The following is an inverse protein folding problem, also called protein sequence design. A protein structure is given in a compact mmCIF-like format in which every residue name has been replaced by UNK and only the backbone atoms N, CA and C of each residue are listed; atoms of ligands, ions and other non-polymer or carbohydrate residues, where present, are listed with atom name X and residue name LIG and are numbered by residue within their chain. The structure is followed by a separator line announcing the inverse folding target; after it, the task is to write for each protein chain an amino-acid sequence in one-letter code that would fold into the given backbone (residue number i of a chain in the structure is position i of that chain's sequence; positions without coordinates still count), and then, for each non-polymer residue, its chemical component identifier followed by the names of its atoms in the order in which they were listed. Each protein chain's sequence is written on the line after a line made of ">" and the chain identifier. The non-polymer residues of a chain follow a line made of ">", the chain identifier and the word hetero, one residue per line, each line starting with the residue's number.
data_IF_948633731572
#
_entry.id   IF_948633731572
#
_cell.length_a   1.000
_cell.length_b   1.000
_cell.length_c   1.000
_cell.angle_alpha   90.00
_cell.angle_beta   90.00
_cell.angle_gamma   90.00
#
_symmetry.space_group_name_H-M   'P 1'
#
loop_
_entity.id
_entity.type
_entity.pdbx_description
1 polymer ?
#
# COMPACT_ATOMS: atom_id res chain seq x y z
N UNK A 1 5.47 22.35 1.30
CA UNK A 1 5.28 21.35 2.58
C UNK A 1 4.44 20.51 2.58
N UNK A 2 5.21 19.20 2.38
CA UNK A 2 4.47 18.10 2.46
C UNK A 2 3.77 17.77 3.70
N UNK A 3 2.41 17.22 3.11
CA UNK A 3 1.61 16.31 4.53
C UNK A 3 2.34 14.65 4.21
N UNK A 4 2.30 14.01 5.54
CA UNK A 4 2.67 12.65 5.60
C UNK A 4 1.82 12.37 6.26
N UNK A 5 1.37 11.37 6.54
CA UNK A 5 0.13 10.28 6.89
C UNK A 5 0.88 9.30 7.40
N UNK A 6 1.12 8.85 8.43
CA UNK A 6 2.17 7.67 8.69
C UNK A 6 0.78 6.35 9.63
N UNK A 7 0.34 5.49 9.11
CA UNK A 7 -0.02 4.37 9.72
C UNK A 7 0.85 3.75 10.58
N UNK A 8 0.29 3.35 11.88
CA UNK A 8 0.93 2.29 12.54
C UNK A 8 -0.36 1.62 13.69
N UNK A 9 0.36 0.11 14.04
CA UNK A 9 -0.94 -0.40 14.68
C UNK A 9 -1.76 0.33 15.24
N UNK A 10 -2.06 1.01 15.79
CA UNK A 10 -2.91 2.07 17.01
C UNK A 10 -3.00 3.15 16.76
N UNK A 11 -2.44 3.73 15.63
CA UNK A 11 -2.59 5.67 15.50
C UNK A 11 -1.97 6.08 13.89
N UNK A 12 -2.77 6.75 13.78
CA UNK A 12 -2.07 7.67 12.93
C UNK A 12 -1.14 8.87 13.00
N UNK A 13 0.21 9.13 12.68
CA UNK A 13 1.06 10.41 12.75
C UNK A 13 0.68 11.07 11.66
N UNK A 14 0.84 12.35 12.04
CA UNK A 14 0.55 13.46 11.13
C UNK A 14 1.71 14.52 10.85
N UNK A 15 2.56 14.75 10.02
CA UNK A 15 3.77 15.78 10.09
C UNK A 15 3.76 16.25 8.67
N UNK A 16 5.55 16.33 8.77
CA UNK A 16 6.06 17.31 7.43
C UNK A 16 7.29 16.02 7.14
N UNK A 17 7.57 14.90 8.07
CA UNK A 17 8.58 14.16 8.29
C UNK A 17 9.95 15.13 8.51
N UNK A 18 9.78 16.35 8.66
CA UNK A 18 11.15 17.08 9.18
C UNK A 18 11.21 17.42 10.40
N UNK A 19 10.36 17.96 11.04
CA UNK A 19 9.63 18.79 11.64
C UNK A 19 9.50 18.01 13.41
N UNK A 20 9.04 16.55 13.39
CA UNK A 20 8.72 15.96 13.95
C UNK A 20 7.34 15.17 13.52
N UNK A 21 6.41 14.35 14.38
CA UNK A 21 4.87 13.94 14.04
C UNK A 21 4.15 14.24 15.52
N UNK A 22 2.83 14.27 14.94
CA UNK A 22 2.04 14.56 16.23
C UNK A 22 0.98 13.21 15.88
N UNK A 23 0.25 12.80 17.05
CA UNK A 23 -0.85 11.86 16.94
C UNK A 23 -2.15 12.63 15.93
N UNK A 24 -1.91 11.95 15.46
CA UNK A 24 -3.69 12.33 14.52
C UNK A 24 -4.70 11.86 14.87
N UNK A 25 -4.88 10.72 14.76
CA UNK A 25 -6.22 9.77 15.11
C UNK A 25 -5.24 8.46 16.31
N UNK A 26 -5.86 8.18 16.83
CA UNK A 26 -5.49 7.28 18.18
C UNK A 26 -7.05 6.36 18.11
N UNK A 27 -6.41 4.97 19.14
CA UNK A 27 -7.49 4.56 19.33
C UNK A 27 -8.58 3.52 18.47
N UNK A 28 -7.91 3.24 17.66
CA UNK A 28 -8.35 1.97 15.98
C UNK A 28 -6.93 1.31 15.86
N UNK A 29 -7.46 0.18 15.55
CA UNK A 29 -6.45 -0.75 14.95
C UNK A 29 -6.56 -0.06 13.58
N UNK A 30 -5.79 0.19 12.66
CA UNK A 30 -5.16 0.95 11.40
C UNK A 30 -5.04 -0.29 10.60
N UNK A 31 -5.32 0.05 9.01
CA UNK A 31 -5.17 -1.02 8.42
C UNK A 31 -4.42 -0.77 6.94
N UNK A 32 -4.65 0.93 6.93
CA UNK A 32 -4.37 1.48 5.67
C UNK A 32 -4.62 3.35 5.57
N UNK A 33 -3.92 4.40 4.89
CA UNK A 33 -4.28 5.29 5.06
C UNK A 33 -3.50 5.79 3.20
N UNK A 34 -4.88 6.87 2.76
CA UNK A 34 -4.25 7.47 1.69
C UNK A 34 -4.77 8.94 2.00
N UNK A 35 -4.03 9.85 0.78
CA UNK A 35 -4.14 10.92 0.62
C UNK A 35 -3.68 11.35 -0.89
N UNK A 36 -4.42 12.20 -1.27
CA UNK A 36 -3.83 12.86 -2.41
C UNK A 36 -3.51 14.58 -2.50
N UNK A 37 -2.12 15.08 -3.15
CA UNK A 37 -1.74 16.15 -3.37
C UNK A 37 -2.67 17.38 -4.06
N UNK A 38 -3.42 17.19 -4.53
CA UNK A 38 -4.49 18.50 -5.04
C UNK A 38 -5.42 18.39 -3.77
N UNK A 39 -5.44 17.97 -2.86
CA UNK A 39 -5.98 18.33 -1.19
C UNK A 39 -5.42 17.79 0.33
N UNK A 40 -4.16 17.75 0.33
CA UNK A 40 -3.20 17.38 1.52
C UNK A 40 -3.61 17.63 2.34
N UNK A 41 -4.89 18.42 2.82
CA UNK A 41 -5.43 18.26 4.47
C UNK A 41 -6.52 17.10 4.31
N UNK A 42 -6.96 16.45 3.49
CA UNK A 42 -7.65 15.38 3.45
C UNK A 42 -7.01 14.10 3.36
N UNK A 43 -7.24 13.09 4.57
CA UNK A 43 -6.80 11.65 4.48
C UNK A 43 -7.93 11.01 4.77
N UNK A 44 -7.77 9.82 3.89
CA UNK A 44 -8.90 8.58 4.71
C UNK A 44 -7.92 7.27 5.70
N UNK A 45 -8.32 6.85 6.44
CA UNK A 45 -8.27 5.84 6.80
C UNK A 45 -8.73 4.62 7.02
N UNK A 46 -8.31 3.65 6.64
CA UNK A 46 -9.61 2.15 7.07
C UNK A 46 -8.86 1.42 8.32
N UNK A 47 -9.90 0.95 8.88
CA UNK A 47 -9.55 0.27 10.29
C UNK A 47 -10.28 -0.71 10.56
N UNK A 48 -10.17 -1.72 11.68
CA UNK A 48 -10.65 -2.28 12.26
C UNK A 48 -12.03 -1.93 13.15
N UNK A 49 -13.32 -2.67 12.67
CA UNK A 49 -14.32 -2.36 13.10
C UNK A 49 -15.47 -1.00 13.34
N UNK A 50 -14.58 -0.11 13.10
CA UNK A 50 -14.46 1.43 12.62
C UNK A 50 -14.41 2.12 11.26
N UNK A 51 -14.77 1.32 10.58
CA UNK A 51 -14.89 1.94 9.02
C UNK A 51 -14.22 2.15 8.75
N UNK A 52 -13.70 3.20 7.90
CA UNK A 52 -13.36 4.54 6.98
C UNK A 52 -13.38 5.71 8.05
N UNK A 53 -12.59 6.00 8.29
CA UNK A 53 -12.30 7.49 8.94
C UNK A 53 -11.62 8.51 7.73
N UNK A 54 -11.95 9.71 7.96
CA UNK A 54 -11.83 10.96 6.69
C UNK A 54 -11.51 12.08 7.92
N UNK A 55 -10.63 12.55 7.53
CA UNK A 55 -10.36 14.25 7.91
C UNK A 55 -10.13 15.34 6.88
N UNK A 56 -10.42 16.57 6.50
CA UNK A 56 -10.22 17.83 5.89
C UNK A 56 -9.54 18.63 6.56
N UNK A 57 -9.34 18.40 7.81
CA UNK A 57 -8.23 19.79 8.51
C UNK A 57 -6.83 18.77 8.47
N UNK A 58 -6.17 18.25 7.95
CA UNK A 58 -4.85 17.74 8.13
C UNK A 58 -5.01 17.12 9.48
N UNK A 59 -6.13 16.46 9.88
CA UNK A 59 -5.89 15.29 10.67
C UNK A 59 -5.77 15.75 12.26
N UNK A 60 -6.44 16.98 12.17
CA UNK A 60 -6.86 17.43 13.17
C UNK A 60 -8.12 16.70 14.29
N UNK A 61 -8.96 16.48 13.05
CA UNK A 61 -10.54 16.30 13.24
C UNK A 61 -10.72 14.33 12.43
N UNK A 62 -10.83 13.92 13.12
CA UNK A 62 -11.86 12.79 12.40
C UNK A 62 -13.23 12.40 11.62
N UNK A 63 -13.95 11.86 11.19
CA UNK A 63 -14.80 11.26 11.17
C UNK A 63 -15.49 10.00 10.58
N UNK A 64 -16.45 9.40 10.52
CA UNK A 64 -17.28 8.37 9.86
C UNK A 64 -17.48 8.39 8.62
N UNK A 65 -16.76 7.97 7.61
CA UNK A 65 -17.12 8.23 6.12
C UNK A 65 -17.45 7.32 5.29
N UNK A 66 -17.07 5.79 6.03
CA UNK A 66 -17.86 4.74 5.13
C UNK A 66 -18.22 3.91 6.90
N UNK A 67 -18.71 3.07 6.71
CA UNK A 67 -19.06 1.96 7.76
C UNK A 67 -19.83 0.45 6.59
N UNK A 68 -18.72 -0.21 6.41
CA UNK A 68 -18.77 -1.22 5.72
C UNK A 68 -17.31 -2.31 6.12
N UNK A 69 -18.28 -3.48 6.03
CA UNK A 69 -16.84 -4.47 6.13
C UNK A 69 -16.97 -4.53 7.74
N UNK A 70 -16.35 -5.70 8.23
CA UNK A 70 -15.35 -6.03 9.79
C UNK A 70 -13.94 -5.07 9.90
N UNK A 71 -12.86 -4.61 8.37
CA UNK A 71 -12.62 -3.92 8.41
C UNK A 71 -12.12 -3.45 7.01
N UNK A 72 -11.70 -1.96 6.92
CA UNK A 72 -11.64 -1.33 5.57
C UNK A 72 -10.11 -1.29 5.24
N UNK A 73 -9.58 -2.07 4.15
CA UNK A 73 -8.34 -3.29 4.04
C UNK A 73 -7.33 -2.30 3.43
N UNK A 74 -7.81 -1.47 2.25
CA UNK A 74 -7.44 -0.84 1.33
C UNK A 74 -8.43 0.65 1.43
N UNK A 75 -7.87 1.82 0.74
CA UNK A 75 -7.61 3.38 0.65
C UNK A 75 -7.24 3.37 -0.59
N UNK A 76 -7.61 4.12 -1.66
CA UNK A 76 -6.61 4.75 -2.45
C UNK A 76 -7.84 6.35 -3.09
N UNK A 77 -6.95 7.35 -3.36
CA UNK A 77 -7.53 8.66 -4.03
C UNK A 77 -7.10 8.33 -5.38
N UNK A 78 -7.92 8.35 -6.23
CA UNK A 78 -8.00 8.76 -7.76
C UNK A 78 -6.57 9.87 -8.24
N UNK A 79 -5.78 9.26 -8.83
CA UNK A 79 -5.06 10.19 -9.47
C UNK A 79 -5.62 11.29 -10.36
N UNK A 80 -6.50 11.10 -11.18
CA UNK A 80 -7.22 11.86 -11.94
C UNK A 80 -8.25 12.41 -11.36
N UNK A 81 -9.35 12.44 -10.35
CA UNK A 81 -10.00 13.57 -9.41
C UNK A 81 -9.77 13.35 -8.11
N UNK A 82 -9.53 14.40 -7.67
CA UNK A 82 -9.32 13.87 -5.87
C UNK A 82 -10.38 13.51 -5.02
N UNK A 83 -11.50 13.86 -5.68
CA UNK A 83 -12.94 13.51 -5.02
C UNK A 83 -13.58 12.26 -5.37
N UNK A 84 -12.64 11.33 -5.98
CA UNK A 84 -12.99 9.96 -6.58
C UNK A 84 -12.17 9.48 -5.65
N UNK A 85 -12.58 8.88 -4.73
CA UNK A 85 -12.09 7.88 -3.89
C UNK A 85 -12.47 6.23 -4.12
N UNK A 86 -11.23 4.91 -3.92
CA UNK A 86 -11.60 3.89 -3.68
C UNK A 86 -11.40 3.16 -2.50
N UNK A 87 -12.61 2.69 -2.05
CA UNK A 87 -12.37 1.63 -0.79
C UNK A 87 -12.26 -0.21 -1.17
N UNK A 88 -11.71 -0.98 -0.32
CA UNK A 88 -11.83 -2.26 0.10
C UNK A 88 -11.62 -2.89 1.06
N UNK A 89 -12.37 -4.03 1.31
CA UNK A 89 -12.82 -4.05 2.36
C UNK A 89 -12.75 -5.51 2.41
N UNK A 90 -12.96 -6.32 4.16
CA UNK A 90 -13.04 -7.55 4.62
C UNK A 90 -14.42 -7.58 4.94
N UNK A 91 -15.11 -8.72 4.66
CA UNK A 91 -14.99 -9.40 3.41
C UNK A 91 -14.74 -8.92 2.11
N UNK A 92 -14.25 -9.16 0.94
CA UNK A 92 -14.07 -8.42 0.19
C UNK A 92 -15.31 -8.02 -0.29
N UNK A 93 -15.38 -6.49 -0.86
CA UNK A 93 -16.38 -5.72 -1.32
C UNK A 93 -15.46 -4.26 -1.99
N UNK A 94 -15.58 -3.95 -2.69
CA UNK A 94 -14.93 -2.63 -3.41
C UNK A 94 -16.20 -1.19 -3.34
N UNK A 95 -15.65 -0.45 -3.02
CA UNK A 95 -16.87 1.00 -2.60
C UNK A 95 -16.02 1.93 -3.34
N UNK A 96 -16.95 3.24 -3.99
CA UNK A 96 -16.84 4.10 -4.65
C UNK A 96 -17.29 5.42 -4.20
N UNK A 97 -16.19 6.15 -3.59
CA UNK A 97 -17.15 7.96 -3.46
C UNK A 97 -16.58 8.53 -4.67
N UNK A 98 -17.50 9.31 -5.26
CA UNK A 98 -17.45 10.26 -6.43
C UNK A 98 -17.54 11.93 -6.02
N UNK A 99 -17.71 12.17 -4.65
CA UNK A 99 -17.75 13.38 -4.12
C UNK A 99 -16.40 13.69 -2.98
N UNK A 100 -15.74 12.88 -2.93
CA UNK A 100 -14.39 13.05 -1.77
C UNK A 100 -14.73 12.57 -0.62
N UNK A 101 -15.63 11.65 -0.70
CA UNK A 101 -15.60 10.38 0.60
C UNK A 101 -17.27 11.08 1.36
N UNK A 102 -18.12 11.76 0.74
CA UNK A 102 -19.36 12.47 1.53
C UNK A 102 -20.33 10.63 1.48
N UNK A 103 -20.49 9.87 0.48
CA UNK A 103 -21.16 9.09 -0.43
C UNK A 103 -20.36 7.96 -0.87
N UNK A 104 -20.40 7.05 -0.65
CA UNK A 104 -20.01 5.63 -1.26
C UNK A 104 -21.04 4.74 -1.74
N UNK A 105 -20.87 4.13 -2.70
CA UNK A 105 -21.43 3.13 -3.84
C UNK A 105 -20.83 1.80 -3.87
N UNK A 106 -21.00 0.96 -3.78
CA UNK A 106 -20.58 -0.42 -3.90
C UNK A 106 -20.19 -0.90 -5.06
N UNK A 107 -19.32 -1.26 -5.82
CA UNK A 107 -18.88 -1.91 -7.25
C UNK A 107 -19.86 -3.47 -7.47
N UNK A 108 -20.72 -3.76 -7.39
CA UNK A 108 -21.21 -4.99 -7.43
C UNK A 108 -19.92 -6.16 -8.58
N UNK A 109 -20.48 -7.72 -7.86
CA UNK A 109 -20.33 -8.55 -9.12
C UNK A 109 -18.28 -9.35 -8.62
N UNK A 110 -17.61 -8.34 -7.79
CA UNK A 110 -16.23 -9.03 -7.20
C UNK A 110 -16.43 -10.45 -6.77
N UNK A 111 -17.34 -10.18 -5.89
CA UNK A 111 -17.76 -12.09 -5.40
C UNK A 111 -18.12 -12.68 -6.11
N UNK A 112 -18.62 -12.27 -7.43
CA UNK A 112 -19.44 -13.56 -7.93
C UNK A 112 -18.78 -14.19 -9.11
N UNK A 113 -17.18 -13.30 -9.34
CA UNK A 113 -15.89 -14.61 -9.98
C UNK A 113 -15.76 -15.70 -9.56
N UNK A 114 -15.74 -16.61 -10.39
CA UNK A 114 -15.12 -17.54 -10.75
C UNK A 114 -14.22 -18.14 -9.71
N UNK A 115 -13.14 -17.37 -9.35
CA UNK A 115 -12.02 -17.56 -8.43
C UNK A 115 -12.91 -17.30 -7.05
N UNK A 116 -13.56 -16.87 -6.88
CA UNK A 116 -13.72 -16.08 -5.43
C UNK A 116 -14.10 -17.52 -4.70
N UNK A 117 -14.36 -18.06 -4.58
CA UNK A 117 -15.18 -19.49 -3.67
C UNK A 117 -13.50 -20.17 -3.36
N UNK A 118 -12.46 -19.68 -3.78
CA UNK A 118 -11.07 -20.33 -3.03
C UNK A 118 -10.45 -19.25 -2.50
N UNK A 119 -10.50 -18.15 -2.28
CA UNK A 119 -9.88 -16.93 -1.49
C UNK A 119 -10.25 -17.31 -0.50
N UNK A 120 -9.20 -17.25 0.57
CA UNK A 120 -9.29 -18.04 1.73
C UNK A 120 -8.42 -16.60 2.59
N UNK A 121 -7.82 -16.34 3.87
CA UNK A 121 -7.27 -15.05 4.24
C UNK A 121 -7.05 -16.22 6.23
N UNK A 122 -6.02 -16.94 6.02
CA UNK A 122 -6.06 -17.82 6.93
C UNK A 122 -5.40 -16.98 8.31
N UNK A 123 -5.54 -17.03 9.78
CA UNK A 123 -6.08 -18.61 10.23
C UNK A 123 -7.78 -18.31 10.79
N UNK A 124 -8.51 -17.99 10.02
CA UNK A 124 -9.71 -18.24 10.03
C UNK A 124 -10.58 -18.59 8.32
N UNK A 125 -10.68 -20.11 7.90
CA UNK A 125 -11.11 -20.55 6.76
C UNK A 125 -11.91 -18.91 6.26
N UNK A 126 -13.11 -18.20 6.91
CA UNK A 126 -14.15 -17.65 6.15
C UNK A 126 -14.16 -16.67 5.38
N UNK A 127 -13.20 -15.72 5.30
CA UNK A 127 -13.05 -14.19 4.70
C UNK A 127 -11.87 -14.12 3.66
N UNK A 128 -12.14 -13.41 3.13
CA UNK A 128 -10.75 -12.55 2.38
C UNK A 128 -11.19 -11.18 2.27
N UNK A 129 -9.94 -10.66 1.43
CA UNK A 129 -9.86 -8.82 2.02
C UNK A 129 -9.83 -8.87 0.51
N UNK A 130 -10.26 -6.98 0.08
CA UNK A 130 -9.31 -6.45 -0.82
C UNK A 130 -7.99 -5.79 -0.17
N UNK A 131 -6.91 -6.48 -0.36
CA UNK A 131 -5.51 -6.16 0.17
C UNK A 131 -5.28 -4.25 -0.19
N UNK A 132 -5.15 -4.47 -1.89
CA UNK A 132 -4.91 -3.29 -2.03
C UNK A 132 -5.72 -2.60 -3.77
N UNK A 133 -5.81 -1.32 -4.07
CA UNK A 133 -6.74 -0.93 -4.55
C UNK A 133 -5.50 0.20 -5.60
N UNK A 134 -5.64 0.04 -7.02
CA UNK A 134 -4.57 0.73 -8.14
C UNK A 134 -5.49 0.98 -9.42
N UNK A 135 -5.19 2.29 -9.70
CA UNK A 135 -5.90 3.04 -10.82
C UNK A 135 -4.90 2.90 -12.16
N UNK A 136 -5.17 2.46 -13.17
CA UNK A 136 -4.11 3.06 -14.36
C UNK A 136 -3.88 4.40 -14.31
N UNK A 137 -2.94 4.93 -14.61
CA UNK A 137 -2.57 6.64 -14.60
C UNK A 137 -2.75 7.35 -16.06
N UNK A 138 -3.62 6.92 -17.09
CA UNK A 138 -4.09 7.13 -18.24
C UNK A 138 -5.24 6.91 -18.53
N UNK A 139 -5.99 6.25 -17.23
CA UNK A 139 -7.61 5.63 -17.62
C UNK A 139 -7.97 5.34 -16.32
N UNK A 140 -8.74 6.39 -16.23
CA UNK A 140 -9.93 6.70 -14.49
C UNK A 140 -10.70 5.20 -14.61
N UNK A 141 -11.15 4.47 -15.90
CA UNK A 141 -11.74 3.39 -15.61
C UNK A 141 -11.11 1.70 -15.71
N UNK A 142 -9.40 1.90 -15.98
CA UNK A 142 -8.97 0.75 -15.59
C UNK A 142 -8.52 0.68 -14.05
N UNK A 143 -9.10 -0.27 -13.09
CA UNK A 143 -9.02 -0.26 -11.94
C UNK A 143 -8.17 -1.58 -11.57
N UNK A 144 -7.45 -2.10 -10.58
CA UNK A 144 -7.12 -2.84 -10.75
C UNK A 144 -7.30 -3.31 -8.74
N UNK A 145 -7.53 -4.99 -8.43
CA UNK A 145 -7.62 -5.16 -6.66
C UNK A 145 -6.93 -6.60 -6.76
N UNK A 146 -6.21 -6.35 -5.75
CA UNK A 146 -5.42 -7.58 -4.82
C UNK A 146 -6.55 -7.97 -3.85
N UNK A 147 -6.54 -9.23 -4.01
CA UNK A 147 -7.69 -10.22 -3.03
C UNK A 147 -6.05 -10.58 -2.51
N UNK A 148 -5.71 -10.41 -0.82
CA UNK A 148 -4.70 -11.36 -0.34
C UNK A 148 -5.17 -12.77 -0.51
N UNK A 149 -4.13 -13.63 -0.38
CA UNK A 149 -4.45 -15.27 -0.63
C UNK A 149 -5.76 -15.36 -1.32
N UNK A 150 -6.30 -14.34 -2.35
CA UNK A 150 -6.99 -14.92 -3.36
C UNK A 150 -6.73 -14.59 -4.83
N UNK A 151 -6.86 -13.65 -5.20
CA UNK A 151 -6.88 -13.48 -6.69
C UNK A 151 -6.08 -11.71 -7.09
N UNK A 152 -5.27 -11.56 -8.22
CA UNK A 152 -5.19 -10.49 -8.78
C UNK A 152 -6.53 -10.28 -9.88
N UNK A 153 -7.26 -9.24 -9.38
CA UNK A 153 -8.30 -8.78 -10.58
C UNK A 153 -8.19 -7.59 -11.19
N UNK A 154 -9.03 -7.34 -12.16
CA UNK A 154 -8.85 -5.79 -12.88
C UNK A 154 -10.54 -5.47 -13.43
N UNK A 155 -10.71 -4.24 -13.43
CA UNK A 155 -11.86 -3.87 -13.80
C UNK A 155 -11.42 -2.73 -15.30
N UNK A 156 -12.08 -3.10 -16.36
CA UNK A 156 -11.98 -2.07 -17.51
C UNK A 156 -13.00 -1.14 -17.60
N UNK A 157 -13.69 -0.93 -16.66
CA UNK A 157 -15.09 -0.28 -16.86
C UNK A 157 -15.33 0.49 -15.80
N UNK A 158 -14.57 0.86 -14.73
CA UNK A 158 -14.62 1.78 -13.64
C UNK A 158 -15.39 1.00 -12.35
N UNK A 159 -15.08 -0.14 -12.57
CA UNK A 159 -15.35 -1.43 -11.41
C UNK A 159 -17.26 -2.10 -11.61
N UNK A 160 -17.85 -1.77 -12.71
CA UNK A 160 -18.45 -1.53 -13.53
C UNK A 160 -18.65 -3.50 -13.58
N UNK A 161 -17.55 -4.25 -14.08
CA UNK A 161 -17.61 -5.37 -14.18
C UNK A 161 -16.28 -5.96 -13.71
N UNK A 162 -16.14 -7.01 -13.57
CA UNK A 162 -14.74 -7.38 -13.10
C UNK A 162 -14.28 -8.91 -13.81
N UNK A 163 -13.28 -8.98 -13.93
CA UNK A 163 -11.78 -10.03 -15.28
C UNK A 163 -11.28 -10.47 -13.86
N UNK A 164 -11.50 -12.01 -14.07
CA UNK A 164 -11.24 -12.53 -12.78
C UNK A 164 -9.83 -13.22 -13.17
N UNK A 165 -9.23 -13.44 -12.11
CA UNK A 165 -7.19 -13.90 -12.07
C UNK A 165 -6.90 -14.13 -13.51
N UNK A 166 -6.20 -13.48 -14.16
CA UNK A 166 -5.17 -13.28 -15.45
C UNK A 166 -4.36 -14.56 -15.08
N UNK A 167 -4.37 -15.53 -16.47
CA UNK A 167 -2.69 -16.51 -16.54
C UNK A 167 -2.10 -16.11 -15.91
N UNK A 168 -1.25 -16.58 -15.22
CA UNK A 168 0.09 -16.39 -14.08
C UNK A 168 0.24 -15.05 -13.29
N UNK A 169 -0.70 -14.52 -13.45
CA UNK A 169 -1.40 -13.59 -12.60
C UNK A 169 -0.62 -14.13 -10.74
N UNK A 170 -0.13 -13.38 -9.61
CA UNK A 170 -0.16 -13.85 -8.04
C UNK A 170 -1.22 -14.18 -7.80
N UNK A 171 -1.57 -15.19 -7.06
CA UNK A 171 -2.87 -15.29 -6.28
C UNK A 171 -2.71 -13.89 -4.58
N UNK A 172 -1.66 -14.32 -3.94
CA UNK A 172 -1.50 -13.45 -2.81
C UNK A 172 -1.03 -12.02 -2.86
N UNK A 173 -1.77 -11.67 -3.39
CA UNK A 173 -0.91 -10.34 -4.02
C UNK A 173 -1.19 -9.12 -2.60
N UNK A 174 -0.21 -8.56 -2.29
CA UNK A 174 -0.25 -7.80 -1.12
C UNK A 174 -0.43 -5.97 -1.87
N UNK A 175 0.78 -5.67 -2.72
CA UNK A 175 0.73 -4.24 -2.82
C UNK A 175 0.59 -4.06 -4.40
N UNK A 176 0.15 -3.12 -4.90
CA UNK A 176 0.31 -3.12 -6.61
C UNK A 176 0.63 -1.65 -6.95
N UNK A 177 1.39 -1.37 -8.05
CA UNK A 177 1.53 0.12 -8.43
C UNK A 177 1.41 -0.10 -9.93
N UNK A 178 1.95 1.19 -10.64
CA UNK A 178 1.11 1.84 -11.37
C UNK A 178 2.29 3.09 -11.73
N UNK A 179 2.40 3.36 -13.04
CA UNK A 179 3.37 4.33 -13.51
C UNK A 179 3.52 4.89 -14.56
N UNK A 180 2.49 6.52 -14.39
CA UNK A 180 2.00 7.67 -16.11
C UNK A 180 3.38 7.34 -17.42
N UNK A 181 4.93 7.08 -16.73
CA UNK A 181 5.03 7.37 -18.15
C UNK A 181 5.34 5.61 -18.86
N UNK A 182 4.36 4.74 -18.18
CA UNK A 182 4.47 3.20 -18.20
C UNK A 182 3.23 2.48 -18.37
N UNK A 183 1.89 3.51 -18.55
CA UNK A 183 0.69 3.05 -18.38
C UNK A 183 0.13 1.76 -18.20
N UNK A 184 1.00 0.87 -19.17
CA UNK A 184 0.27 -0.35 -19.85
C UNK A 184 1.07 -1.41 -18.68
N UNK A 185 2.00 -1.06 -17.56
CA UNK A 185 2.43 -1.79 -16.55
C UNK A 185 1.65 -1.90 -15.12
N UNK A 186 1.92 -3.17 -14.78
CA UNK A 186 1.06 -3.28 -13.28
C UNK A 186 2.32 -3.92 -12.74
N UNK A 187 3.31 -3.28 -11.58
CA UNK A 187 3.87 -3.98 -10.86
C UNK A 187 3.10 -4.84 -9.61
N UNK A 188 3.84 -6.48 -9.26
CA UNK A 188 3.17 -6.61 -8.15
C UNK A 188 3.89 -6.79 -6.95
N UNK A 189 3.97 -6.72 -5.72
CA UNK A 189 4.58 -7.42 -4.80
C UNK A 189 3.40 -8.72 -3.83
N UNK A 190 3.78 -9.79 -4.13
CA UNK A 190 2.98 -11.18 -3.63
C UNK A 190 3.37 -11.69 -2.85
N UNK A 191 3.13 -12.86 -1.89
CA UNK A 191 3.87 -13.78 -0.99
C UNK A 191 4.41 -14.73 -1.64
N UNK A 192 4.82 -15.05 -3.01
CA UNK A 192 5.98 -15.65 -3.82
C UNK A 192 6.80 -14.82 -4.58
N UNK A 193 6.87 -13.70 -4.39
CA UNK A 193 7.31 -12.95 -4.68
C UNK A 193 7.14 -11.50 -5.74
N UNK A 194 7.84 -11.02 -6.17
CA UNK A 194 7.22 -9.79 -7.35
C UNK A 194 6.98 -10.62 -8.46
N UNK A 195 5.81 -9.91 -9.05
CA UNK A 195 5.52 -9.88 -10.33
C UNK A 195 5.37 -8.59 -11.19
N UNK A 196 5.06 -8.65 -12.57
CA UNK A 196 5.33 -7.10 -13.63
C UNK A 196 4.11 -7.69 -14.63
N UNK A 197 3.24 -7.21 -14.94
CA UNK A 197 2.54 -7.36 -16.26
C UNK A 197 2.56 -6.22 -17.53
N UNK A 198 3.48 -5.76 -18.78
CA UNK A 198 3.07 -5.08 -19.34
C UNK A 198 1.93 -4.72 -20.38
N UNK A 199 0.94 -5.15 -20.03
CA UNK A 199 -0.28 -5.42 -20.67
C UNK A 199 -1.16 -5.21 -19.74
N UNK A 200 -1.59 -4.55 -18.76
CA UNK A 200 -2.80 -3.96 -17.99
C UNK A 200 -3.13 -4.95 -16.98
N UNK A 201 -2.38 -5.91 -17.17
CA UNK A 201 -2.53 -7.13 -16.01
C UNK A 201 -2.69 -8.27 -16.81
N UNK A 202 -2.87 -8.22 -18.43
CA UNK A 202 -3.50 -9.82 -18.98
C UNK A 202 -2.04 -10.73 -18.62
N UNK A 203 -1.10 -10.18 -19.14
CA UNK A 203 -0.21 -11.64 -19.09
C UNK A 203 1.17 -10.93 -18.11
N UNK A 204 1.80 -11.66 -17.43
CA UNK A 204 3.14 -12.14 -16.27
C UNK A 204 3.88 -12.03 -16.68
N UNK A 205 5.12 -11.64 -15.96
CA UNK A 205 6.63 -12.14 -16.07
C UNK A 205 6.56 -12.17 -14.13
N UNK A 206 7.75 -13.11 -14.06
CA UNK A 206 8.16 -13.26 -12.73
C UNK A 206 9.77 -12.53 -12.17
N UNK A 207 10.60 -11.55 -12.76
CA UNK A 207 11.90 -11.40 -12.58
C UNK A 207 12.10 -11.41 -10.88
N UNK A 208 12.55 -12.72 -10.76
CA UNK A 208 13.00 -12.64 -9.20
C UNK A 208 14.40 -13.05 -9.00
N UNK A 209 15.17 -13.00 -10.00
CA UNK A 209 16.97 -13.54 -9.54
C UNK A 209 17.34 -11.95 -8.68
N UNK A 210 18.07 -13.00 -7.84
CA UNK A 210 18.53 -12.58 -6.45
C UNK A 210 17.10 -12.05 -5.26
N UNK A 211 16.40 -11.90 -5.81
CA UNK A 211 14.96 -11.98 -3.79
C UNK A 211 15.61 -13.19 -3.62
N UNK A 212 17.02 -13.33 -2.50
CA UNK A 212 16.71 -14.31 -1.23
C UNK A 212 15.52 -14.44 -0.54
N UNK A 213 14.72 -13.72 -0.33
CA UNK A 213 13.24 -13.68 0.51
C UNK A 213 12.34 -13.11 -0.67
N UNK A 214 11.04 -13.91 -0.62
CA UNK A 214 9.93 -14.59 -1.67
C UNK A 214 8.60 -13.90 -0.92
N UNK A 215 8.82 -13.45 0.67
CA UNK A 215 7.33 -12.94 0.97
C UNK A 215 7.87 -11.35 0.95
N UNK A 216 7.55 -10.81 -0.20
CA UNK A 216 7.36 -9.36 -0.64
C UNK A 216 5.61 -8.89 -0.70
N UNK A 217 5.87 -7.95 0.31
CA UNK A 217 4.76 -7.22 0.67
C UNK A 217 4.76 -5.28 0.77
N UNK A 218 5.99 -4.52 0.65
CA UNK A 218 6.04 -3.53 0.53
C UNK A 218 6.39 -3.26 -1.12
N UNK A 219 6.26 -2.13 -1.65
CA UNK A 219 6.31 -1.89 -3.30
C UNK A 219 6.35 -0.85 -3.94
N UNK A 220 7.36 0.29 -4.64
CA UNK A 220 7.63 1.34 -4.79
C UNK A 220 7.92 1.70 -5.84
N UNK A 221 7.68 2.55 -7.18
CA UNK A 221 8.01 2.60 -8.28
C UNK A 221 8.65 4.05 -8.18
N UNK A 222 10.03 4.47 -8.88
CA UNK A 222 10.10 5.63 -8.56
C UNK A 222 9.26 6.76 -9.80
N UNK A 223 9.24 7.94 -9.09
CA UNK A 223 8.18 8.77 -9.66
C UNK A 223 8.76 9.30 -11.60
N UNK A 224 9.91 9.08 -11.68
CA UNK A 224 10.28 9.77 -12.51
C UNK A 224 11.16 8.37 -13.71
N UNK A 225 11.43 7.10 -13.02
CA UNK A 225 11.79 5.60 -14.11
C UNK A 225 11.29 5.16 -13.37
N UNK A 226 10.34 3.68 -14.27
CA UNK A 226 9.76 3.21 -14.25
C UNK A 226 10.40 1.78 -14.36
N UNK A 227 11.52 1.60 -14.23
CA UNK A 227 12.57 0.51 -14.18
C UNK A 227 13.05 0.38 -12.67
N UNK A 228 13.36 1.79 -12.06
CA UNK A 228 13.60 1.73 -10.69
C UNK A 228 12.29 1.45 -9.66
N UNK A 229 13.08 0.53 -8.90
CA UNK A 229 11.63 -0.24 -7.80
C UNK A 229 12.73 -0.74 -6.97
N UNK A 230 11.84 -0.48 -6.13
CA UNK A 230 12.29 -1.52 -4.58
C UNK A 230 11.10 -1.94 -3.81
N UNK A 231 11.45 -3.11 -3.48
CA UNK A 231 10.12 -3.94 -2.55
C UNK A 231 11.18 -4.33 -0.95
N UNK A 232 9.89 -4.65 -0.61
CA UNK A 232 10.17 -5.39 1.30
C UNK A 232 10.06 -5.91 0.78
N UNK A 233 10.63 -6.84 1.47
CA UNK A 233 10.77 -8.43 1.55
C UNK A 233 11.01 -9.55 3.35
N UNK A 234 10.26 -10.49 3.15
CA UNK A 234 11.13 -11.33 4.75
C UNK A 234 10.76 -12.78 4.25
N UNK A 235 11.42 -13.34 5.65
CA UNK A 235 11.39 -15.10 5.50
C UNK A 235 9.76 -15.86 5.09
N UNK A 236 8.59 -14.47 5.44
CA UNK A 236 7.74 -15.52 5.98
C UNK A 236 6.86 -14.38 6.63
N UNK A 237 5.36 -14.57 6.06
CA UNK A 237 4.09 -13.50 6.69
C UNK A 237 4.72 -13.18 8.33
N UNK A 238 5.10 -14.61 9.36
CA UNK A 238 5.42 -14.24 10.68
C UNK A 238 6.36 -12.70 11.00
N UNK A 239 7.37 -13.05 9.95
CA UNK A 239 8.07 -12.52 10.12
C UNK A 239 7.94 -11.22 9.64
N UNK A 240 7.68 -10.75 8.71
CA UNK A 240 6.82 -9.45 7.93
C UNK A 240 6.38 -8.53 9.25
N UNK A 241 5.11 -9.54 9.85
CA UNK A 241 4.42 -8.62 10.58
C UNK A 241 4.12 -8.71 12.21
N UNK A 242 5.76 -8.31 11.88
CA UNK A 242 6.28 -8.69 14.11
C UNK A 242 7.54 -7.36 13.92
N UNK A 243 7.45 -6.97 14.94
CA UNK A 243 8.54 -6.17 15.89
C UNK A 243 9.76 -6.81 16.21
N UNK A 244 9.55 -8.23 16.25
CA UNK A 244 10.62 -9.44 16.73
C UNK A 244 11.10 -9.60 15.86
N UNK A 245 10.65 -9.91 14.24
CA UNK A 245 10.75 -10.61 12.69
C UNK A 245 11.88 -10.26 12.57
N UNK A 246 12.23 -10.47 10.83
CA UNK A 246 13.02 -9.80 10.06
C UNK A 246 12.75 -9.23 8.46
N UNK A 247 13.02 -8.43 8.47
CA UNK A 247 12.83 -7.78 7.04
C UNK A 247 13.66 -7.03 6.38
N UNK A 248 13.60 -7.11 4.71
CA UNK A 248 14.62 -6.80 3.90
C UNK A 248 13.89 -5.54 3.16
N UNK A 249 14.84 -4.15 2.25
CA UNK A 249 14.45 -4.07 1.30
C UNK A 249 15.47 -4.70 0.12
N UNK A 250 14.98 -4.78 -0.86
CA UNK A 250 15.60 -5.30 -1.94
C UNK A 250 15.55 -4.32 -3.38
N UNK A 251 16.21 -3.53 -4.17
CA UNK A 251 16.30 -2.82 -4.83
C UNK A 251 16.46 -3.66 -6.49
N UNK A 252 15.78 -3.64 -7.76
CA UNK A 252 15.87 -3.63 -8.90
C UNK A 252 16.82 -2.77 -9.56
N UNK A 253 18.05 -3.72 -10.19
CA UNK A 253 19.23 -3.46 -10.90
C UNK A 253 19.25 -3.11 -12.17
N UNK A 254 18.53 -3.12 -12.83
CA UNK A 254 18.37 -3.84 -14.67
C UNK A 254 18.05 -5.00 -14.79
N UNK A 255 18.87 -5.98 -13.75
CA UNK A 255 19.12 -7.46 -14.40
C UNK A 255 18.43 -8.52 -12.98
N UNK A 256 19.09 -7.84 -11.86
CA UNK A 256 18.51 -8.81 -10.71
C UNK A 256 18.14 -7.77 -9.30
N UNK A 257 17.31 -8.63 -8.26
CA UNK A 257 17.37 -7.75 -7.08
C UNK A 257 18.85 -8.14 -6.41
N UNK A 258 18.87 -6.93 -5.67
CA UNK A 258 19.81 -6.32 -4.75
C UNK A 258 19.18 -6.29 -3.77
N UNK A 259 19.89 -6.54 -2.16
CA UNK A 259 19.61 -6.07 -0.90
C UNK A 259 20.40 -4.63 -1.09
N UNK A 260 19.38 -3.51 -0.18
CA UNK A 260 19.51 -2.19 -0.34
C UNK A 260 18.90 -2.25 0.84
N UNK A 261 20.04 -2.22 1.90
CA UNK A 261 19.87 -2.32 3.67
C UNK A 261 20.95 -0.79 4.13
N UNK A 262 21.89 -0.51 3.19
CA UNK A 262 22.37 0.28 3.53
C UNK A 262 22.02 2.01 4.30
N UNK A 263 22.06 2.31 5.39
CA UNK A 263 21.70 3.48 6.20
C UNK A 263 20.28 3.03 7.07
N UNK A 264 19.78 1.75 6.35
CA UNK A 264 18.34 1.06 7.00
C UNK A 264 19.12 0.74 8.49
N UNK A 265 18.16 0.15 9.36
CA UNK A 265 18.24 -0.69 10.57
C UNK A 265 18.39 -1.27 9.93
N UNK A 266 19.39 -2.62 10.68
CA UNK A 266 19.71 -3.90 10.61
C UNK A 266 18.45 -5.28 10.54
N UNK A 267 17.82 -5.88 9.68
CA UNK A 267 16.66 -7.05 9.64
C UNK A 267 16.60 -7.46 10.36
N UNK A 268 17.29 -7.79 11.96
CA UNK A 268 16.73 -8.39 12.92
C UNK A 268 16.18 -7.02 13.84
N UNK A 269 14.62 -7.36 14.22
CA UNK A 269 13.77 -6.27 14.80
C UNK A 269 12.56 -5.27 13.76
N UNK A 270 13.43 -5.66 12.34
CA UNK A 270 13.01 -4.71 11.57
C UNK A 270 11.56 -5.64 11.08
N UNK A 271 10.49 -4.77 11.72
CA UNK A 271 9.03 -4.87 11.01
C UNK A 271 9.09 -4.71 9.45
N UNK A 272 8.03 -5.12 8.04
CA UNK A 272 7.82 -4.78 7.42
C UNK A 272 7.99 -3.80 6.47
N UNK A 273 8.80 -2.85 6.10
CA UNK A 273 8.96 -1.11 5.66
C UNK A 273 7.81 -1.40 4.63
N UNK A 274 6.92 -0.21 5.21
CA UNK A 274 6.43 1.04 3.47
C UNK A 274 6.55 1.26 2.83
N UNK A 275 6.82 1.23 1.96
CA UNK A 275 7.45 2.04 0.95
C UNK A 275 6.34 2.69 -0.30
N UNK A 276 6.77 3.34 -0.20
CA UNK A 276 6.29 4.47 -1.52
C UNK A 276 7.11 5.46 -2.28
N UNK A 277 6.63 5.52 -3.19
CA UNK A 277 7.23 6.65 -4.50
C UNK A 277 7.30 8.57 -3.32
N UNK A 278 8.33 9.39 -3.37
CA UNK A 278 8.51 10.21 -2.86
C UNK A 278 8.19 11.00 -3.94
N UNK A 279 7.12 12.80 -3.38
CA UNK A 279 6.63 13.18 -4.17
C UNK A 279 8.19 14.32 -4.72
N UNK A 280 9.03 14.31 -4.07
CA UNK A 280 9.97 15.37 -4.22
C UNK A 280 10.88 14.97 -5.26
N UNK A 281 11.70 13.79 -5.13
CA UNK A 281 12.57 12.75 -6.40
C UNK A 281 12.87 11.27 -4.89
N UNK A 282 12.36 10.53 -5.46
CA UNK A 282 13.30 9.04 -4.98
C UNK A 282 12.27 7.98 -4.23
N UNK A 283 12.31 7.64 -3.20
CA UNK A 283 11.49 6.52 -2.41
C UNK A 283 11.80 6.92 -1.01
N UNK A 284 10.69 6.45 -0.06
CA UNK A 284 10.94 6.89 1.54
C UNK A 284 10.25 5.21 1.78
N UNK A 285 11.03 4.88 2.95
CA UNK A 285 10.27 4.09 3.82
C UNK A 285 10.07 4.21 4.99
N UNK A 286 9.13 4.16 5.18
CA UNK A 286 8.05 4.00 7.05
C UNK A 286 8.68 2.63 7.64
N UNK A 287 9.17 2.83 8.37
CA UNK A 287 9.85 1.34 9.60
C UNK A 287 9.36 1.68 10.69
N UNK A 288 9.42 0.43 11.75
CA UNK A 288 9.08 1.00 13.24
C UNK A 288 10.16 1.42 14.23
N UNK A 289 10.99 2.01 12.98
CA UNK A 289 12.24 2.64 13.48
C UNK A 289 12.38 4.24 12.89
N UNK A 290 11.50 4.55 12.33
CA UNK A 290 11.40 5.94 11.74
C UNK A 290 11.09 5.80 10.37
N UNK A 291 11.27 7.05 9.59
CA UNK A 291 10.78 7.38 8.14
C UNK A 291 12.42 7.71 7.73
N UNK A 292 12.79 6.83 6.76
CA UNK A 292 13.73 6.99 5.64
C UNK A 292 13.66 7.21 4.20
N UNK A 293 14.41 8.32 3.45
CA UNK A 293 14.19 8.28 2.08
C UNK A 293 15.46 7.87 1.54
N UNK A 294 15.39 7.67 0.31
CA UNK A 294 16.52 7.26 -0.66
C UNK A 294 16.27 7.81 -2.10
N UNK A 295 17.30 7.99 -3.41
CA UNK A 295 17.34 8.85 -4.20
C UNK A 295 16.98 7.78 -4.95
N UNK A 296 17.68 6.30 -5.27
CA UNK A 296 17.63 5.44 -6.09
C UNK A 296 17.40 4.25 -5.30
N UNK A 297 17.08 3.73 -4.36
CA UNK A 297 16.97 2.82 -3.67
C UNK A 297 18.97 2.36 -2.90
N UNK A 298 19.45 3.16 -2.95
CA UNK A 298 20.81 2.79 -2.79
C UNK A 298 21.31 2.76 -1.52
N UNK A 299 21.20 3.82 -1.19
CA UNK A 299 21.23 4.24 0.31
C UNK A 299 20.21 4.99 1.21
N UNK A 300 20.17 5.17 2.23
CA UNK A 300 19.31 5.32 2.79
C UNK A 300 19.25 6.42 3.95
N UNK A 301 19.22 7.63 4.32
CA UNK A 301 18.75 8.54 5.08
C UNK A 301 17.80 8.81 6.32
N UNK A 302 18.13 8.46 7.25
CA UNK A 302 16.63 9.29 8.09
C UNK A 302 16.50 10.13 8.11
N UNK A 303 14.68 10.37 8.28
CA UNK A 303 14.08 11.58 8.09
C UNK A 303 13.82 12.27 9.51
N UNK A 304 13.30 13.36 9.87
CA UNK A 304 13.56 13.96 10.89
C UNK A 304 14.72 14.72 11.59
N UNK A 305 14.97 15.10 12.77
CA UNK A 305 15.52 16.06 12.97
C UNK A 305 17.03 15.51 14.00
N UNK A 306 18.17 15.78 13.53
CA UNK A 306 19.40 14.33 14.45
C UNK A 306 18.96 14.34 15.68
N UNK A 307 19.14 13.38 16.21
CA UNK A 307 19.45 12.89 17.60
C UNK A 307 17.83 13.06 18.35
N UNK A 308 16.85 13.08 17.32
CA UNK A 308 15.51 12.58 17.81
C UNK A 308 15.23 11.51 17.72
N UNK A 309 15.13 10.58 18.67
CA UNK A 309 14.74 8.92 18.55
C UNK A 309 13.53 8.81 18.18
N UNK A 310 12.99 7.91 17.65
CA UNK A 310 11.99 7.39 17.16
C UNK A 310 11.05 6.68 19.05
N UNK A 311 9.78 7.61 18.69
CA UNK A 311 9.55 7.35 19.90
C UNK A 311 9.32 5.60 20.59
N UNK A 312 9.31 4.66 21.56
CA UNK A 312 8.92 4.11 22.08
C UNK A 312 7.67 3.09 21.54
N UNK A 313 6.89 4.02 21.89
CA UNK A 313 5.10 3.75 21.63
C UNK A 313 5.22 3.84 19.86
N UNK A 314 5.98 3.86 19.37
CA UNK A 314 5.80 4.01 17.77
C UNK A 314 6.70 2.64 17.31
N UNK A 315 7.42 1.76 18.10
CA UNK A 315 7.74 0.61 18.00
C UNK A 315 6.81 -0.31 17.37
N UNK A 316 5.88 -0.48 16.24
CA UNK A 316 4.68 -1.08 15.76
C UNK A 316 4.69 -1.36 14.47
N UNK A 317 4.63 -2.58 14.11
CA UNK A 317 4.22 -2.80 12.73
C UNK A 317 3.43 -1.95 11.64
N UNK A 318 4.29 -0.89 11.04
CA UNK A 318 3.16 0.26 10.22
C UNK A 318 2.39 -0.79 8.88
N UNK A 319 1.67 0.00 8.46
CA UNK A 319 0.54 -0.33 7.36
C UNK A 319 0.30 0.41 6.56
N UNK A 320 0.80 1.51 6.61
CA UNK A 320 0.48 2.34 5.46
C UNK A 320 1.46 3.83 5.79
N UNK A 321 2.05 4.40 4.46
CA UNK A 321 2.30 5.94 4.43
C UNK A 321 1.60 6.63 3.29
N UNK A 322 1.42 7.84 3.66
CA UNK A 322 0.67 8.68 2.36
C UNK A 322 1.42 9.98 2.45
N UNK A 323 1.79 10.89 1.65
CA UNK A 323 2.78 11.73 1.51
C UNK A 323 2.10 12.64 0.28
N UNK A 324 2.10 13.92 0.35
CA UNK A 324 1.15 14.82 -0.20
C UNK A 324 1.65 16.06 -0.28
#
# INVERSE_FOLDING_TARGET
>A
MHTAYAALGDRILVGDGHSGWDDGLIGHDIECVAAGAAEPDRAFVGTVDAGLQRTTDGGATWESALDAGDRVTSVTVSPHDADVVWAGTEPSAVYQSTDGGETWTEKPGLTELDSASRWSFPPRPDTHHVRWIALAPDDPEQVYAAIEAGAFVRSPDGGGRWVDHPEGARRDNHTLATHPDAPDRVYTAAGDGYALSTDRGETWTHPQEGLEHRYVWGLAVHPDDPDCIVVSAASGPRSAHSTSGESYVYRWDGDRWRQSMDGLPGPAGLARPILTADPDDGFLALTNHGLFQSKRGETWTREGPDGVGWPVEYDQVPSGLAVV
#
